data_IF_318045101918
#
_entry.id   IF_318045101918
#
_cell.length_a   1.000
_cell.length_b   1.000
_cell.length_c   1.000
_cell.angle_alpha   90.00
_cell.angle_beta   90.00
_cell.angle_gamma   90.00
#
_symmetry.space_group_name_H-M   'P 1'
#
loop_
_entity.id
_entity.type
_entity.pdbx_description
1 polymer ?
#
# COMPACT_ATOMS: atom_id res chain seq x y z
N UNK A 1 -11.27 25.30 -8.90
CA UNK A 1 -12.21 24.59 -9.55
C UNK A 1 -11.89 24.27 -10.77
N UNK A 2 -11.69 22.94 -11.53
CA UNK A 2 -11.48 22.45 -11.94
C UNK A 2 -13.30 22.36 -12.80
N UNK A 3 -13.66 23.16 -13.80
CA UNK A 3 -14.81 23.03 -14.63
C UNK A 3 -14.42 21.93 -15.67
N UNK A 4 -15.53 20.88 -15.74
CA UNK A 4 -15.22 19.76 -16.46
C UNK A 4 -16.70 20.44 -17.49
N UNK A 5 -16.15 20.25 -19.30
CA UNK A 5 -17.24 20.58 -20.19
C UNK A 5 -17.93 19.55 -20.70
N UNK A 6 -17.90 18.13 -20.36
CA UNK A 6 -18.82 17.39 -20.37
C UNK A 6 -18.80 16.53 -19.40
N UNK A 7 -19.84 15.24 -19.21
CA UNK A 7 -19.65 14.21 -18.45
C UNK A 7 -18.37 13.37 -19.39
N UNK A 8 -18.12 12.96 -20.40
CA UNK A 8 -16.79 12.71 -20.75
C UNK A 8 -15.45 13.04 -20.19
N UNK A 9 -15.57 14.13 -20.16
CA UNK A 9 -14.39 14.83 -19.95
C UNK A 9 -14.16 14.41 -18.34
N UNK A 10 -15.14 14.66 -17.38
CA UNK A 10 -15.11 14.35 -16.55
C UNK A 10 -14.61 12.85 -16.03
N UNK A 11 -15.33 12.05 -16.80
CA UNK A 11 -15.26 10.06 -16.49
C UNK A 11 -14.11 10.24 -17.07
N UNK A 12 -13.42 10.64 -17.71
CA UNK A 12 -12.02 10.17 -18.12
C UNK A 12 -10.95 10.76 -17.41
N UNK A 13 -11.08 12.20 -16.68
CA UNK A 13 -10.21 12.73 -15.33
C UNK A 13 -10.28 11.51 -14.86
N UNK A 14 -11.14 11.04 -14.01
CA UNK A 14 -11.84 9.92 -13.18
C UNK A 14 -10.83 8.73 -12.81
N UNK A 15 -11.15 7.96 -14.44
CA UNK A 15 -10.16 7.02 -14.54
C UNK A 15 -8.51 6.95 -14.66
N UNK A 16 -8.22 8.25 -15.06
CA UNK A 16 -6.94 8.81 -14.49
C UNK A 16 -6.61 8.34 -12.96
N UNK A 17 -7.31 9.29 -12.65
CA UNK A 17 -7.25 9.59 -10.77
C UNK A 17 -6.94 7.70 -10.50
N UNK A 18 -8.00 6.98 -10.99
CA UNK A 18 -8.47 5.48 -10.41
C UNK A 18 -7.59 4.66 -10.70
N UNK A 19 -6.81 4.97 -12.06
CA UNK A 19 -5.02 4.02 -12.77
C UNK A 19 -4.27 4.68 -11.84
N UNK A 20 -3.90 5.84 -11.43
CA UNK A 20 -2.84 6.35 -10.56
C UNK A 20 -3.37 5.72 -8.74
N UNK A 21 -4.10 6.20 -8.29
CA UNK A 21 -4.25 5.31 -6.79
C UNK A 21 -4.27 3.77 -6.91
N UNK A 22 -4.66 3.55 -8.08
CA UNK A 22 -4.52 1.67 -8.46
C UNK A 22 -3.54 1.97 -8.20
N UNK A 23 -2.22 1.92 -8.98
CA UNK A 23 -0.76 1.92 -9.32
C UNK A 23 -0.08 2.26 -8.05
N UNK A 24 -0.63 3.39 -7.28
CA UNK A 24 0.01 3.54 -6.04
C UNK A 24 -0.12 2.61 -4.84
N UNK A 25 -1.35 1.77 -4.96
CA UNK A 25 -1.46 0.83 -3.63
C UNK A 25 -0.96 0.07 -4.44
N UNK A 26 -0.82 -0.46 -5.51
CA UNK A 26 -0.03 -2.48 -5.96
C UNK A 26 1.49 -1.66 -6.10
N UNK A 27 2.13 -1.02 -6.11
CA UNK A 27 3.41 -0.49 -5.78
C UNK A 27 4.07 -0.73 -4.78
N UNK A 28 3.19 -0.30 -3.71
CA UNK A 28 3.19 -0.15 -2.06
C UNK A 28 2.78 -1.79 -1.29
N UNK A 29 2.07 -2.67 -2.25
CA UNK A 29 1.91 -3.91 -2.00
C UNK A 29 3.10 -4.70 -2.15
N UNK A 30 3.63 -4.36 -3.10
CA UNK A 30 4.70 -5.38 -4.23
C UNK A 30 6.07 -4.95 -3.23
N UNK A 31 6.36 -3.19 -2.91
CA UNK A 31 7.34 -3.02 -1.94
C UNK A 31 7.57 -3.47 -0.50
N UNK A 32 6.31 -3.98 0.20
CA UNK A 32 6.36 -4.53 1.25
C UNK A 32 6.23 -6.18 1.07
N UNK A 33 5.69 -6.83 -0.03
CA UNK A 33 6.02 -8.22 -0.08
C UNK A 33 7.82 -8.04 -0.58
N UNK A 34 8.37 -7.38 -1.05
CA UNK A 34 9.71 -7.72 -1.71
C UNK A 34 10.59 -7.53 -0.33
N UNK A 35 10.23 -6.67 0.48
CA UNK A 35 11.27 -5.82 2.06
C UNK A 35 10.73 -7.45 3.07
N UNK A 36 9.69 -7.99 2.61
CA UNK A 36 9.62 -8.87 3.92
C UNK A 36 10.15 -10.29 3.42
N UNK A 37 10.19 -10.48 1.83
CA UNK A 37 11.38 -11.48 1.00
C UNK A 37 12.64 -11.29 1.66
N UNK A 38 13.05 -10.10 1.81
CA UNK A 38 14.43 -9.52 2.06
C UNK A 38 14.79 -9.97 3.59
N UNK A 39 13.53 -9.86 4.28
CA UNK A 39 13.74 -9.73 5.88
C UNK A 39 13.91 -11.36 5.90
N UNK A 40 13.52 -12.34 5.30
CA UNK A 40 13.16 -13.89 5.82
C UNK A 40 14.51 -14.43 5.00
N UNK A 41 14.95 -13.83 3.87
CA UNK A 41 16.60 -14.59 3.26
C UNK A 41 17.63 -13.83 4.10
N UNK A 42 17.48 -12.54 5.16
CA UNK A 42 18.60 -12.35 6.00
C UNK A 42 18.14 -12.69 7.05
N UNK A 43 17.27 -13.19 7.39
CA UNK A 43 17.28 -13.93 9.15
C UNK A 43 17.57 -15.55 8.62
N UNK A 44 17.59 -16.20 7.60
CA UNK A 44 18.03 -17.65 7.01
C UNK A 44 19.76 -17.36 6.90
N UNK A 45 20.22 -16.14 6.48
CA UNK A 45 21.41 -16.11 6.23
C UNK A 45 21.86 -16.44 7.79
N UNK A 46 21.45 -15.16 8.84
CA UNK A 46 21.70 -14.94 9.86
C UNK A 46 21.74 -16.70 10.53
N UNK A 47 20.88 -17.53 10.63
CA UNK A 47 20.55 -18.93 11.22
C UNK A 47 21.73 -19.44 10.97
N UNK A 48 22.44 -19.25 9.26
CA UNK A 48 23.42 -20.14 8.89
C UNK A 48 24.49 -20.13 9.32
N UNK A 49 25.06 -18.83 9.05
CA UNK A 49 26.11 -18.16 10.01
C UNK A 49 26.21 -19.11 11.58
N UNK A 50 25.39 -18.32 12.55
CA UNK A 50 25.52 -18.76 13.57
C UNK A 50 25.57 -20.42 13.64
N UNK A 51 24.80 -21.36 12.82
CA UNK A 51 25.01 -22.76 12.71
C UNK A 51 26.54 -23.45 12.59
N UNK A 52 27.29 -22.31 11.81
CA UNK A 52 28.60 -22.62 11.52
C UNK A 52 29.94 -22.07 12.18
N UNK A 53 29.58 -20.94 12.61
CA UNK A 53 30.47 -20.47 13.99
C UNK A 53 30.41 -20.73 15.52
N UNK A 54 28.93 -21.93 15.34
CA UNK A 54 28.77 -22.85 16.97
C UNK A 54 27.94 -21.81 17.63
N UNK A 55 27.27 -20.77 17.58
CA UNK A 55 26.89 -19.40 18.28
C UNK A 55 24.93 -19.75 17.82
N UNK A 56 25.03 -20.46 16.90
CA UNK A 56 23.59 -20.47 16.44
C UNK A 56 22.62 -20.42 18.23
N UNK A 57 23.41 -21.63 19.00
CA UNK A 57 22.79 -22.02 20.45
C UNK A 57 22.82 -20.68 21.48
N UNK A 58 23.60 -20.08 21.28
CA UNK A 58 24.49 -18.87 22.48
C UNK A 58 22.97 -17.95 22.12
N UNK A 59 22.91 -17.88 23.55
CA UNK A 59 21.58 -16.86 24.47
C UNK A 59 21.43 -15.50 23.76
N UNK A 60 22.80 -14.66 23.91
CA UNK A 60 22.60 -13.46 23.67
C UNK A 60 22.77 -13.29 21.49
N UNK A 61 23.50 -14.55 20.60
CA UNK A 61 23.29 -14.43 19.83
C UNK A 61 21.30 -14.53 19.32
N UNK A 62 20.95 -15.46 19.86
CA UNK A 62 19.32 -15.53 19.82
C UNK A 62 18.45 -14.36 19.77
N UNK A 63 18.70 -13.80 21.58
CA UNK A 63 18.32 -12.56 21.94
C UNK A 63 18.37 -11.60 20.89
N UNK A 64 19.47 -10.89 20.39
CA UNK A 64 20.04 -10.19 18.79
C UNK A 64 18.93 -10.73 18.05
N UNK A 65 18.83 -11.94 17.43
CA UNK A 65 18.20 -12.12 16.19
C UNK A 65 16.79 -11.77 16.34
N UNK A 66 16.31 -12.80 17.17
CA UNK A 66 14.89 -12.15 17.58
C UNK A 66 14.00 -10.96 17.58
N UNK A 67 14.98 -9.67 18.16
CA UNK A 67 14.96 -8.39 18.79
C UNK A 67 14.55 -7.81 17.10
N UNK A 68 16.32 -8.03 16.29
CA UNK A 68 16.26 -7.65 14.82
C UNK A 68 14.71 -8.45 13.69
N UNK A 69 14.20 -9.15 14.60
CA UNK A 69 13.02 -10.21 13.71
C UNK A 69 12.01 -9.44 13.89
N UNK A 70 11.85 -9.06 15.37
CA UNK A 70 10.89 -8.14 15.91
C UNK A 70 10.53 -6.72 14.95
N UNK A 71 11.66 -6.36 15.60
CA UNK A 71 11.61 -5.24 14.30
C UNK A 71 11.14 -5.21 13.25
N UNK A 72 11.40 -6.12 12.41
CA UNK A 72 11.13 -5.80 10.82
C UNK A 72 9.82 -6.24 10.58
N UNK A 73 9.40 -7.26 11.50
CA UNK A 73 7.80 -7.89 11.59
C UNK A 73 6.83 -6.44 11.96
N UNK A 74 7.26 -5.70 13.32
CA UNK A 74 6.87 -4.40 13.14
C UNK A 74 6.80 -3.22 12.19
N UNK A 75 7.68 -3.31 11.36
CA UNK A 75 7.54 -2.61 10.20
C UNK A 75 6.77 -3.24 8.83
N UNK A 76 6.89 -4.48 8.98
CA UNK A 76 5.83 -4.97 7.72
C UNK A 76 4.63 -4.65 8.04
N UNK A 77 3.84 -4.90 9.80
CA UNK A 77 2.97 -4.48 9.70
C UNK A 77 2.19 -2.99 9.94
N UNK A 78 3.35 -2.40 10.28
CA UNK A 78 3.87 -1.05 9.67
C UNK A 78 2.68 -0.31 8.49
N UNK A 79 3.72 -1.23 7.76
CA UNK A 79 3.56 -0.82 6.24
C UNK A 79 2.05 -1.28 5.65
N UNK A 80 2.12 -2.42 6.37
CA UNK A 80 0.50 -2.91 6.12
C UNK A 80 -0.56 -2.32 6.30
N UNK A 81 -0.82 -1.67 7.46
CA UNK A 81 -1.67 -0.43 7.74
C UNK A 81 -1.48 0.87 6.90
N UNK A 82 -0.48 1.48 6.75
CA UNK A 82 -0.07 2.16 5.04
C UNK A 82 -1.20 1.91 3.77
N UNK A 83 -0.89 0.94 3.75
CA UNK A 83 -1.51 0.13 2.62
C UNK A 83 -3.25 0.25 2.38
N UNK A 84 -3.81 -0.19 3.97
CA UNK A 84 -5.31 -0.19 4.22
C UNK A 84 -5.55 1.23 4.45
N UNK A 85 -5.22 2.12 4.82
CA UNK A 85 -5.23 3.51 4.32
C UNK A 85 -5.51 3.88 3.24
N UNK A 86 -4.44 3.44 2.12
CA UNK A 86 -4.69 3.89 0.49
C UNK A 86 -5.90 3.53 0.12
N UNK A 87 -6.18 2.11 0.59
CA UNK A 87 -7.28 1.88 0.10
C UNK A 87 -8.61 2.36 0.50
N UNK A 88 -8.80 2.83 1.99
CA UNK A 88 -9.66 3.44 2.32
C UNK A 88 -10.14 4.67 1.55
N UNK A 89 -8.62 5.36 1.39
CA UNK A 89 -8.53 6.44 0.35
C UNK A 89 -9.07 6.13 -0.77
N UNK A 90 -8.42 5.58 -1.45
CA UNK A 90 -9.50 5.34 -3.01
C UNK A 90 -10.96 4.50 -2.80
N UNK A 91 -11.24 3.98 -1.60
CA UNK A 91 -12.87 4.03 -1.46
C UNK A 91 -13.87 5.53 -1.17
N UNK A 92 -12.96 6.15 -0.92
CA UNK A 92 -13.90 7.05 -0.40
C UNK A 92 -13.60 8.40 -1.45
N UNK A 93 -12.75 8.17 -2.58
CA UNK A 93 -12.27 8.93 -3.66
C UNK A 93 -13.82 8.52 -4.47
N UNK A 94 -13.56 7.19 -5.07
CA UNK A 94 -14.53 6.74 -5.90
C UNK A 94 -15.90 6.62 -5.30
N UNK A 95 -16.42 7.03 -3.92
CA UNK A 95 -17.72 7.92 -3.67
C UNK A 95 -18.17 9.08 -4.07
N UNK A 96 -17.39 9.57 -3.94
CA UNK A 96 -16.73 11.17 -4.30
C UNK A 96 -16.80 11.33 -5.90
N UNK A 97 -16.35 10.55 -6.74
CA UNK A 97 -16.41 10.33 -8.03
C UNK A 97 -18.35 9.96 -8.56
N UNK A 98 -18.54 9.16 -7.80
CA UNK A 98 -20.04 8.87 -8.28
C UNK A 98 -21.07 10.41 -7.61
N UNK A 99 -20.70 10.29 -6.68
CA UNK A 99 -21.12 11.80 -6.27
C UNK A 99 -21.30 12.80 -7.02
N UNK A 100 -19.99 13.21 -7.66
CA UNK A 100 -19.80 14.10 -8.75
C UNK A 100 -20.63 13.77 -9.84
N UNK A 101 -20.32 12.37 -10.72
CA UNK A 101 -21.01 12.02 -11.67
C UNK A 101 -23.10 12.66 -11.40
N UNK A 102 -23.52 12.31 -10.35
CA UNK A 102 -24.72 12.72 -10.39
C UNK A 102 -24.93 14.21 -10.10
N UNK A 103 -24.19 14.60 -9.29
CA UNK A 103 -24.34 16.09 -8.96
C UNK A 103 -24.22 17.19 -10.80
N UNK A 104 -23.26 16.60 -12.07
CA UNK A 104 -23.28 16.76 -12.86
C UNK A 104 -24.14 16.47 -13.86
N UNK A 105 -24.77 15.11 -14.20
CA UNK A 105 -26.30 15.02 -14.75
C UNK A 105 -26.99 15.33 -14.11
N UNK A 106 -27.55 15.64 -12.75
CA UNK A 106 -28.34 16.68 -12.27
C UNK A 106 -28.76 18.15 -13.21
N UNK A 107 -27.47 19.05 -12.54
CA UNK A 107 -27.01 20.58 -12.96
C UNK A 107 -27.30 20.60 -14.80
N UNK A 108 -27.14 19.31 -15.65
CA UNK A 108 -27.16 19.57 -16.94
C UNK A 108 -28.43 18.95 -17.36
N UNK A 109 -29.50 18.83 -16.49
CA UNK A 109 -30.31 18.00 -16.76
C UNK A 109 -31.88 19.47 -16.56
N UNK A 110 -31.24 20.02 -15.96
CA UNK A 110 -32.25 21.21 -15.93
C UNK A 110 -31.97 21.98 -16.85
N UNK A 111 -31.46 21.96 -17.80
CA UNK A 111 -31.05 22.67 -19.19
C UNK A 111 -31.53 22.52 -20.62
N UNK A 112 -32.61 21.45 -20.12
CA UNK A 112 -33.12 21.56 -21.37
C UNK A 112 -35.61 21.12 -21.10
#
# INVERSE_FOLDING_TARGET
MVSYRSLAELEDAQDQERATARRRIETAEQYIGHYRSRIDQVREAFHRIGAQEGVADDPVFREQLQRVSGTAAENVAYAGRKVGELEEEYDEMLREHDEQRERFRSEHHDDY
#
